data_IF_307048643675
#
_entry.id   IF_307048643675
#
_cell.length_a   1.000
_cell.length_b   1.000
_cell.length_c   1.000
_cell.angle_alpha   90.00
_cell.angle_beta   90.00
_cell.angle_gamma   90.00
#
_symmetry.space_group_name_H-M   'P 1'
#
loop_
_entity.id
_entity.type
_entity.pdbx_description
1 polymer ?
#
# COMPACT_ATOMS: atom_id res chain seq x y z
N UNK A 1 -35.01 0.12 0.50
CA UNK A 1 -35.07 0.15 -0.95
C UNK A 1 -33.68 -0.37 -1.26
N UNK A 2 -32.48 0.78 -1.07
CA UNK A 2 -31.39 0.65 -1.63
C UNK A 2 -30.28 -0.76 -1.11
N UNK A 3 -30.64 -0.70 0.28
CA UNK A 3 -29.90 -1.91 0.68
C UNK A 3 -30.28 -3.03 -0.16
N UNK A 4 -31.30 -3.19 -0.35
CA UNK A 4 -32.01 -4.61 -1.08
C UNK A 4 -31.78 -4.62 -2.59
N UNK A 5 -31.18 -3.53 -3.14
CA UNK A 5 -30.96 -3.47 -4.55
C UNK A 5 -29.08 -3.85 -4.65
N UNK A 6 -28.52 -3.38 -3.88
CA UNK A 6 -27.32 -3.69 -3.75
C UNK A 6 -27.23 -5.38 -3.27
N UNK A 7 -27.95 -5.77 -2.38
CA UNK A 7 -27.79 -7.12 -1.86
C UNK A 7 -27.85 -7.72 -3.05
N UNK A 8 -29.02 -7.57 -4.13
CA UNK A 8 -29.45 -8.23 -5.24
C UNK A 8 -28.20 -7.90 -6.38
N UNK A 9 -27.26 -7.03 -6.18
CA UNK A 9 -26.62 -6.62 -7.38
C UNK A 9 -25.12 -7.26 -7.21
N UNK A 10 -24.69 -7.50 -5.85
CA UNK A 10 -23.60 -8.24 -5.32
C UNK A 10 -22.87 -9.28 -5.52
N UNK A 11 -24.01 -9.79 -6.40
CA UNK A 11 -23.81 -11.63 -6.70
C UNK A 11 -23.39 -11.32 -8.29
N UNK A 12 -23.07 -10.13 -8.71
CA UNK A 12 -22.34 -10.41 -10.05
C UNK A 12 -21.10 -9.81 -9.75
N UNK A 13 -20.10 -10.68 -10.71
CA UNK A 13 -18.82 -9.69 -10.41
C UNK A 13 -18.36 -8.70 -11.01
N UNK A 14 -19.17 -8.05 -11.75
CA UNK A 14 -18.97 -7.02 -12.93
C UNK A 14 -18.84 -5.77 -11.34
N UNK A 15 -20.24 -6.05 -10.68
CA UNK A 15 -21.09 -4.68 -10.06
C UNK A 15 -19.90 -4.90 -8.76
N UNK A 16 -19.57 -5.67 -8.65
CA UNK A 16 -18.44 -6.07 -7.14
C UNK A 16 -16.85 -5.25 -7.93
N UNK A 17 -16.83 -5.16 -8.51
CA UNK A 17 -15.36 -4.82 -9.52
C UNK A 17 -15.64 -3.25 -9.33
N UNK A 18 -16.63 -3.12 -10.28
CA UNK A 18 -17.35 -1.61 -10.32
C UNK A 18 -17.19 -0.90 -8.91
N UNK A 19 -17.78 -1.26 -7.95
CA UNK A 19 -17.87 -1.10 -6.81
C UNK A 19 -16.81 -0.85 -6.26
N UNK A 20 -16.12 -1.57 -5.90
CA UNK A 20 -14.10 -1.41 -5.31
C UNK A 20 -13.69 -0.43 -6.13
N UNK A 21 -13.99 -0.13 -7.46
CA UNK A 21 -12.75 0.84 -8.19
C UNK A 21 -13.48 1.87 -7.63
N UNK A 22 -15.11 2.39 -7.78
CA UNK A 22 -15.26 3.60 -7.54
C UNK A 22 -15.20 3.88 -5.94
N UNK A 23 -15.31 3.22 -5.27
CA UNK A 23 -14.94 3.48 -3.94
C UNK A 23 -13.26 3.66 -3.61
N UNK A 24 -12.35 3.01 -4.03
CA UNK A 24 -10.93 3.26 -3.90
C UNK A 24 -10.98 4.63 -4.70
N UNK A 25 -11.22 5.22 -5.97
CA UNK A 25 -11.20 6.48 -6.67
C UNK A 25 -11.80 7.81 -5.71
N UNK A 26 -12.86 7.30 -5.26
CA UNK A 26 -13.56 8.36 -4.41
C UNK A 26 -12.66 8.43 -2.85
N UNK A 27 -12.51 7.20 -1.78
CA UNK A 27 -11.46 7.45 -0.86
C UNK A 27 -10.50 8.10 -1.18
N UNK A 28 -9.69 8.04 -2.66
CA UNK A 28 -7.87 8.57 -2.58
C UNK A 28 -8.14 9.90 -3.02
N UNK A 29 -9.24 10.22 -3.55
CA UNK A 29 -9.70 11.67 -3.98
C UNK A 29 -9.90 12.61 -2.71
N UNK A 30 -10.76 12.43 -1.62
CA UNK A 30 -11.06 12.83 -0.59
C UNK A 30 -10.36 12.49 0.40
N UNK A 31 -9.50 11.83 1.24
CA UNK A 31 -8.55 11.80 2.07
C UNK A 31 -7.53 12.01 1.82
N UNK A 32 -7.02 13.14 2.26
CA UNK A 32 -5.71 13.79 1.97
C UNK A 32 -4.21 12.91 1.99
N UNK A 33 -3.47 12.95 1.21
CA UNK A 33 -2.03 12.19 0.93
C UNK A 33 -1.37 11.65 2.53
N UNK A 34 -1.32 13.19 3.27
CA UNK A 34 -0.59 12.92 4.55
C UNK A 34 -0.73 11.95 5.46
N UNK A 35 -2.44 11.78 5.68
CA UNK A 35 -3.12 10.68 6.78
C UNK A 35 -3.09 9.37 5.67
N UNK A 36 -3.23 8.79 4.34
CA UNK A 36 -3.53 7.81 3.71
C UNK A 36 -2.52 7.41 2.63
N UNK A 37 -1.23 7.33 3.03
CA UNK A 37 -0.50 7.28 2.00
C UNK A 37 -0.19 5.55 1.84
N UNK A 38 -0.53 4.56 2.48
CA UNK A 38 -0.70 3.29 2.33
C UNK A 38 -2.09 2.68 2.97
N UNK A 39 -1.88 1.78 1.75
CA UNK A 39 -3.55 1.03 1.40
C UNK A 39 -3.70 -0.28 1.96
N UNK A 40 -2.17 -0.73 2.10
CA UNK A 40 -2.42 -2.17 3.12
C UNK A 40 -1.90 -2.23 4.62
N UNK A 41 -2.30 -3.25 5.12
CA UNK A 41 -2.47 -3.44 6.68
C UNK A 41 -0.70 -3.01 6.81
N UNK A 42 -0.72 -3.47 8.17
CA UNK A 42 0.73 -3.38 8.95
C UNK A 42 1.38 -4.33 9.22
N UNK A 43 2.65 -4.60 9.39
CA UNK A 43 3.97 -5.48 9.97
C UNK A 43 4.38 -5.02 11.31
N UNK A 44 4.77 -5.87 12.37
CA UNK A 44 4.94 -5.61 13.75
C UNK A 44 6.16 -6.77 13.68
N UNK A 45 7.58 -6.74 13.64
CA UNK A 45 8.61 -7.95 13.81
C UNK A 45 8.02 -8.30 15.22
N UNK A 46 7.99 -9.55 15.61
CA UNK A 46 7.94 -10.07 16.53
C UNK A 46 9.36 -10.18 17.37
N UNK A 47 9.47 -10.40 18.42
CA UNK A 47 10.43 -10.82 19.81
C UNK A 47 12.11 -11.41 19.29
N UNK A 48 11.86 -12.36 18.09
CA UNK A 48 12.66 -13.15 17.66
C UNK A 48 13.05 -12.69 16.32
N UNK A 49 13.04 -11.68 15.58
CA UNK A 49 13.36 -10.96 14.53
C UNK A 49 13.79 -9.42 14.80
N UNK A 50 15.23 -9.19 13.81
CA UNK A 50 15.81 -7.98 14.19
C UNK A 50 15.35 -6.91 13.95
N UNK A 51 15.19 -5.45 15.13
CA UNK A 51 14.09 -4.63 14.84
C UNK A 51 14.66 -3.87 13.39
N UNK A 52 13.70 -3.74 12.59
CA UNK A 52 13.55 -2.75 11.49
C UNK A 52 14.18 -1.07 11.33
N UNK A 53 14.89 -1.07 10.34
CA UNK A 53 16.34 0.20 10.50
C UNK A 53 14.68 1.37 9.17
N UNK A 54 14.27 2.19 10.40
CA UNK A 54 13.22 2.73 9.27
C UNK A 54 13.38 4.64 10.35
N UNK A 55 13.44 5.17 9.59
CA UNK A 55 13.10 7.06 9.82
C UNK A 55 11.96 6.80 11.63
N UNK A 56 12.31 7.71 12.26
CA UNK A 56 11.90 7.97 13.44
C UNK A 56 10.96 8.93 13.44
N UNK A 57 10.55 9.90 12.43
CA UNK A 57 9.77 10.50 11.89
C UNK A 57 8.54 10.38 10.82
N UNK A 58 8.71 8.89 11.13
CA UNK A 58 7.26 8.42 10.87
C UNK A 58 6.83 7.75 11.73
N UNK A 59 5.77 8.57 12.44
CA UNK A 59 4.86 8.37 13.18
C UNK A 59 3.58 7.75 12.50
N UNK A 60 2.67 8.62 11.56
CA UNK A 60 1.89 8.09 10.75
C UNK A 60 1.74 6.76 10.16
N UNK A 61 0.81 6.15 10.09
CA UNK A 61 1.21 4.72 8.87
C UNK A 61 2.44 4.02 9.01
N UNK A 62 3.13 3.55 10.54
CA UNK A 62 4.24 3.19 11.03
C UNK A 62 4.16 1.89 10.20
N UNK A 63 3.23 0.81 10.95
CA UNK A 63 2.96 -0.30 10.46
C UNK A 63 3.31 -0.42 8.64
N UNK A 64 2.06 -0.10 8.31
CA UNK A 64 1.74 0.00 6.13
C UNK A 64 3.49 -0.21 6.02
N UNK A 65 4.23 1.07 6.48
CA UNK A 65 5.95 1.22 6.23
C UNK A 65 6.39 0.52 6.29
N UNK A 66 6.61 -0.09 7.82
CA UNK A 66 6.96 -1.77 8.11
C UNK A 66 7.01 -3.06 7.37
N UNK A 67 5.97 -2.82 6.66
CA UNK A 67 5.81 -3.84 6.05
C UNK A 67 6.51 -4.02 4.77
N UNK A 68 6.24 -2.95 4.11
CA UNK A 68 6.23 -2.55 2.56
C UNK A 68 8.42 -2.35 2.87
N UNK A 69 8.80 -2.57 3.74
CA UNK A 69 10.12 -1.81 4.05
C UNK A 69 10.70 -3.89 4.51
N UNK A 70 9.67 -4.52 5.36
CA UNK A 70 10.20 -5.74 5.61
C UNK A 70 10.22 -6.64 4.08
N UNK A 71 9.27 -6.56 3.22
CA UNK A 71 8.96 -7.42 2.26
C UNK A 71 10.06 -6.99 1.30
N UNK A 72 10.51 -5.39 0.77
CA UNK A 72 11.32 -4.81 0.08
C UNK A 72 12.87 -5.82 0.19
N UNK A 73 13.17 -5.76 1.54
CA UNK A 73 14.84 -6.16 2.15
C UNK A 73 14.77 -7.89 2.25
N UNK A 74 13.97 -8.53 1.74
CA UNK A 74 14.16 -9.71 1.52
C UNK A 74 14.70 -10.21 0.15
N UNK A 75 14.63 -9.23 -0.63
CA UNK A 75 15.64 -8.95 -1.70
C UNK A 75 16.31 -8.80 -2.16
N UNK A 76 17.23 -8.29 -3.13
CA UNK A 76 18.65 -7.40 -3.40
C UNK A 76 17.97 -6.41 -4.71
N UNK A 77 17.10 -5.27 -4.64
CA UNK A 77 17.26 -4.57 -5.40
C UNK A 77 17.74 -3.03 -6.37
N UNK A 78 18.87 -2.95 -5.53
CA UNK A 78 19.61 -1.77 -5.47
C UNK A 78 20.32 -2.02 -7.17
N UNK A 79 19.78 -0.84 -7.53
CA UNK A 79 19.99 -0.26 -9.32
C UNK A 79 19.13 -1.69 -9.95
N UNK A 80 18.47 -1.89 -9.77
CA UNK A 80 17.39 -2.74 -10.41
C UNK A 80 16.20 -2.12 -10.95
N UNK A 81 15.87 -2.41 -12.29
CA UNK A 81 14.26 -1.89 -12.58
C UNK A 81 12.96 -2.51 -11.87
N UNK A 82 12.08 -1.76 -11.55
CA UNK A 82 11.29 -2.20 -10.24
C UNK A 82 10.02 -2.01 -10.96
N UNK A 83 8.90 -3.00 -11.19
CA UNK A 83 7.49 -2.70 -11.15
C UNK A 83 6.18 -3.03 -10.02
N UNK A 84 6.21 -1.96 -9.39
CA UNK A 84 5.12 -2.51 -7.83
C UNK A 84 3.28 -2.84 -8.92
N UNK A 85 2.99 -3.66 -9.20
CA UNK A 85 1.57 -3.86 -9.48
C UNK A 85 0.72 -3.47 -8.46
N UNK A 86 0.03 -2.68 -8.73
CA UNK A 86 -1.44 -2.17 -7.79
C UNK A 86 -0.58 -1.11 -6.15
N UNK A 87 0.33 -0.68 -6.65
CA UNK A 87 1.02 0.70 -6.05
C UNK A 87 -0.07 1.82 -5.32
N UNK A 88 -0.99 1.66 -5.26
CA UNK A 88 -2.17 2.27 -4.62
C UNK A 88 -1.92 3.83 -5.23
N UNK A 89 -1.23 4.31 -3.88
CA UNK A 89 -1.06 5.76 -3.35
C UNK A 89 0.52 6.53 -3.47
N UNK A 90 1.17 4.84 -3.83
CA UNK A 90 2.84 5.38 -4.31
C UNK A 90 3.45 5.41 -2.98
N UNK A 91 2.65 5.50 -1.62
CA UNK A 91 3.80 5.49 0.00
C UNK A 91 4.83 4.52 -0.31
N UNK A 92 3.98 3.27 -0.65
CA UNK A 92 5.55 2.29 -0.47
C UNK A 92 6.38 2.67 -1.80
N UNK A 93 6.12 2.67 -2.61
CA UNK A 93 6.84 3.26 -3.89
C UNK A 93 8.20 4.25 -3.15
N UNK A 94 7.11 5.31 -2.66
CA UNK A 94 8.41 6.35 -2.65
C UNK A 94 8.83 6.04 -1.24
N UNK A 95 9.10 5.01 -0.59
CA UNK A 95 10.16 4.22 0.54
C UNK A 95 10.77 3.42 -0.09
N UNK A 96 10.58 2.71 -0.80
CA UNK A 96 11.36 2.10 -1.33
C UNK A 96 12.60 2.23 -2.41
N UNK A 97 11.54 3.19 -3.24
CA UNK A 97 12.88 3.95 -4.15
C UNK A 97 13.76 5.02 -3.56
N UNK A 98 13.24 5.54 -2.14
CA UNK A 98 14.15 6.67 -1.35
C UNK A 98 15.48 5.58 -0.74
N UNK A 99 15.06 4.62 -0.29
CA UNK A 99 15.62 3.77 0.63
C UNK A 99 17.05 2.65 0.36
N UNK A 100 16.31 2.30 -0.45
CA UNK A 100 17.12 1.14 -1.56
C UNK A 100 17.51 0.92 -2.88
N UNK A 101 17.42 2.53 -3.46
CA UNK A 101 18.37 2.63 -4.21
C UNK A 101 18.16 1.98 -5.99
N UNK A 102 16.64 1.13 -6.05
CA UNK A 102 16.75 1.19 -7.37
C UNK A 102 16.94 1.50 -8.28
N UNK A 103 17.54 1.34 -9.77
CA UNK A 103 17.93 2.08 -11.32
C UNK A 103 16.24 3.01 -11.55
N UNK A 104 15.35 2.31 -11.27
CA UNK A 104 13.90 2.46 -11.63
C UNK A 104 13.10 2.33 -10.76
N UNK A 105 12.08 2.56 -10.86
CA UNK A 105 10.85 2.12 -9.94
C UNK A 105 9.83 2.89 -10.55
N UNK A 106 8.27 2.42 -10.72
CA UNK A 106 7.65 2.45 -11.51
C UNK A 106 6.22 1.41 -10.73
N UNK A 107 4.99 2.00 -10.73
CA UNK A 107 4.35 1.31 -10.37
C UNK A 107 2.55 2.17 -10.61
#
# INVERSE_FOLDING_TARGET
MIKMIIHALKRYAWFKRFNAKVTYELLAKYIPEADWHFMNYGYSPNANEPPLDLPEDTKIQRYPLQMYHYLAIKTEIEGKQVLEVGSGRGGGARHIAGRLKPAFYTG
#
